data_IF_729982019915
#
_entry.id   IF_729982019915
#
_cell.length_a   1.000
_cell.length_b   1.000
_cell.length_c   1.000
_cell.angle_alpha   90.00
_cell.angle_beta   90.00
_cell.angle_gamma   90.00
#
_symmetry.space_group_name_H-M   'P 1'
#
loop_
_entity.id
_entity.type
_entity.pdbx_description
1 polymer ?
#
# COMPACT_ATOMS: atom_id res chain seq x y z
N UNK A 1 4.84 -35.05 6.98
CA UNK A 1 3.73 -33.38 7.59
C UNK A 1 3.84 -32.31 6.80
N UNK A 2 5.44 -31.65 6.96
CA UNK A 2 5.75 -30.20 5.95
C UNK A 2 5.04 -30.54 4.82
N UNK A 3 5.89 -31.80 3.79
CA UNK A 3 5.29 -31.94 2.59
C UNK A 3 3.81 -32.20 2.26
N UNK A 4 2.60 -32.50 2.90
CA UNK A 4 1.65 -32.26 2.73
C UNK A 4 1.08 -30.68 2.60
N UNK A 5 1.86 -30.46 3.49
CA UNK A 5 1.56 -28.37 3.79
C UNK A 5 1.79 -27.71 2.31
N UNK A 6 3.09 -28.27 1.99
CA UNK A 6 3.22 -26.99 0.74
C UNK A 6 2.76 -27.83 -0.13
N UNK A 7 2.60 -28.72 -0.88
CA UNK A 7 1.44 -29.28 -1.58
C UNK A 7 0.39 -28.80 -1.92
N UNK A 8 -0.26 -28.58 -0.65
CA UNK A 8 -2.08 -28.29 -0.73
C UNK A 8 -1.52 -26.74 -0.93
N UNK A 9 -0.42 -26.03 -0.31
CA UNK A 9 -0.79 -24.72 -0.57
C UNK A 9 -0.05 -24.17 -2.15
N UNK A 10 0.89 -24.97 -2.58
CA UNK A 10 1.22 -24.71 -4.04
C UNK A 10 -0.37 -25.51 -5.09
N UNK A 11 -0.84 -26.34 -4.78
CA UNK A 11 -1.94 -26.50 -5.68
C UNK A 11 -3.20 -25.46 -5.24
N UNK A 12 -3.38 -24.78 -4.10
CA UNK A 12 -3.90 -23.93 -3.40
C UNK A 12 -4.01 -22.40 -4.64
N UNK A 13 -2.72 -21.88 -4.54
CA UNK A 13 -2.22 -21.48 -5.40
C UNK A 13 -2.23 -21.34 -7.22
N UNK A 14 -2.13 -22.33 -7.23
CA UNK A 14 -2.10 -22.99 -8.95
C UNK A 14 -3.74 -22.87 -9.18
N UNK A 15 -4.93 -23.12 -8.53
CA UNK A 15 -6.11 -22.90 -8.98
C UNK A 15 -6.17 -21.32 -9.00
N UNK A 16 -6.33 -20.66 -7.72
CA UNK A 16 -6.54 -19.40 -8.04
C UNK A 16 -6.36 -18.65 -9.36
N UNK A 17 -7.43 -17.79 -9.55
CA UNK A 17 -7.54 -16.38 -10.87
C UNK A 17 -6.77 -15.76 -10.92
N UNK A 18 -6.32 -15.43 -11.94
CA UNK A 18 -5.39 -14.62 -12.52
C UNK A 18 -4.94 -13.13 -11.70
N UNK A 19 -6.09 -12.91 -11.59
CA UNK A 19 -6.25 -11.28 -10.81
C UNK A 19 -5.82 -11.76 -9.21
N UNK A 20 -6.00 -12.86 -9.07
CA UNK A 20 -5.50 -12.98 -6.99
C UNK A 20 -3.66 -13.16 -7.30
N UNK A 21 -3.24 -14.17 -8.28
CA UNK A 21 -1.51 -14.04 -8.74
C UNK A 21 -0.91 -12.84 -8.67
N UNK A 22 -1.56 -11.99 -9.40
CA UNK A 22 -1.02 -10.56 -9.74
C UNK A 22 -1.46 -9.92 -8.80
N UNK A 23 -1.90 -9.77 -7.63
CA UNK A 23 -2.33 -9.00 -6.87
C UNK A 23 -1.18 -9.36 -5.72
N UNK A 24 -0.83 -10.78 -5.21
CA UNK A 24 -0.12 -11.77 -4.92
C UNK A 24 1.52 -10.85 -5.14
N UNK A 25 1.97 -10.98 -6.50
CA UNK A 25 3.36 -10.77 -6.72
C UNK A 25 3.49 -9.12 -6.47
N UNK A 26 2.09 -8.59 -6.78
CA UNK A 26 1.87 -6.55 -6.93
C UNK A 26 2.27 -6.47 -5.06
N UNK A 27 1.96 -7.06 -4.28
CA UNK A 27 2.03 -6.92 -3.16
C UNK A 27 3.69 -7.24 -2.28
N UNK A 28 4.20 -8.58 -2.84
CA UNK A 28 5.43 -8.63 -2.43
C UNK A 28 5.93 -8.02 -2.72
N UNK A 29 6.17 -6.97 -3.91
CA UNK A 29 7.11 -6.22 -4.46
C UNK A 29 7.19 -4.76 -3.73
N UNK A 30 5.92 -3.97 -3.55
CA UNK A 30 5.12 -3.28 -2.86
C UNK A 30 5.85 -3.23 -1.24
N UNK A 31 5.49 -4.39 -0.83
CA UNK A 31 5.61 -4.41 0.37
C UNK A 31 7.58 -4.76 0.71
N UNK A 32 8.48 -5.31 0.07
CA UNK A 32 9.72 -5.06 -0.58
C UNK A 32 10.12 -3.71 -0.28
N UNK A 33 9.47 -3.08 -1.31
CA UNK A 33 9.76 -1.66 -1.24
C UNK A 33 10.07 -0.93 -0.35
N UNK A 34 8.76 -0.75 0.20
CA UNK A 34 8.07 0.07 1.26
C UNK A 34 8.98 -0.15 2.57
N UNK A 35 9.34 -1.69 2.97
CA UNK A 35 10.31 -2.23 3.89
C UNK A 35 11.58 -1.83 3.78
N UNK A 36 12.41 -1.45 2.72
CA UNK A 36 13.46 -0.93 2.14
C UNK A 36 13.20 0.44 2.72
N UNK A 37 12.14 1.28 2.22
CA UNK A 37 12.53 3.08 2.06
C UNK A 37 11.91 3.65 3.13
N UNK A 38 10.83 2.64 3.91
CA UNK A 38 9.83 3.44 5.46
C UNK A 38 11.01 3.98 6.88
N UNK A 39 11.83 3.41 6.90
CA UNK A 39 12.92 3.90 7.71
C UNK A 39 13.96 4.81 7.52
N UNK A 40 13.97 5.21 6.24
CA UNK A 40 15.07 6.38 5.72
C UNK A 40 14.02 7.78 5.46
N UNK A 41 12.44 7.32 4.87
CA UNK A 41 11.94 8.62 4.77
C UNK A 41 12.22 10.06 5.57
N UNK A 42 11.65 9.41 7.32
CA UNK A 42 12.12 10.62 8.55
C UNK A 42 13.89 10.75 8.79
N UNK A 43 14.47 10.11 8.20
CA UNK A 43 16.27 10.36 8.52
C UNK A 43 15.99 11.31 7.41
N UNK A 44 15.57 10.91 6.04
CA UNK A 44 16.17 11.87 4.65
C UNK A 44 15.47 13.50 5.01
N UNK A 45 14.44 13.11 5.61
CA UNK A 45 13.26 14.58 5.69
C UNK A 45 14.15 15.45 6.77
N UNK A 46 14.84 14.76 7.62
CA UNK A 46 15.21 15.49 8.88
C UNK A 46 16.70 16.15 8.50
N UNK A 47 17.52 14.90 7.31
CA UNK A 47 18.92 15.66 6.72
C UNK A 47 18.54 16.96 6.31
N UNK A 48 17.34 17.12 5.38
CA UNK A 48 16.81 18.26 4.62
C UNK A 48 16.75 19.04 5.47
N UNK A 49 16.84 19.68 7.41
CA UNK A 49 16.48 20.70 7.46
C UNK A 49 15.25 20.10 8.42
N UNK A 50 14.73 19.33 8.55
CA UNK A 50 13.36 19.10 9.55
C UNK A 50 13.62 19.20 10.78
N UNK A 51 13.02 19.61 12.30
CA UNK A 51 13.27 19.24 13.26
C UNK A 51 11.99 18.11 13.48
N UNK A 52 12.59 17.57 14.89
CA UNK A 52 11.28 15.89 15.25
C UNK A 52 9.68 16.78 15.45
N UNK A 53 9.52 18.00 15.89
CA UNK A 53 8.46 18.55 15.86
C UNK A 53 7.56 18.65 14.05
N UNK A 54 8.50 19.26 12.92
CA UNK A 54 7.81 19.03 12.16
C UNK A 54 7.73 18.24 11.47
N UNK A 55 8.56 16.40 11.33
CA UNK A 55 8.49 15.12 11.15
C UNK A 55 6.58 15.16 11.74
N UNK A 56 6.66 15.47 13.15
CA UNK A 56 5.65 14.60 14.01
C UNK A 56 4.59 15.42 13.43
N UNK A 57 4.15 16.65 13.17
CA UNK A 57 3.21 17.73 12.23
C UNK A 57 3.02 16.46 11.18
N UNK A 58 3.89 16.10 10.06
CA UNK A 58 3.57 15.69 8.90
C UNK A 58 3.10 14.83 9.19
N UNK A 59 3.91 13.55 9.92
CA UNK A 59 2.91 12.17 10.15
C UNK A 59 1.85 12.37 10.49
N UNK A 60 1.86 13.51 11.69
CA UNK A 60 -0.30 13.30 12.25
C UNK A 60 -1.22 13.77 10.72
N UNK A 61 -0.96 14.66 10.15
CA UNK A 61 -1.86 15.22 9.37
C UNK A 61 -1.67 14.20 7.89
N UNK A 62 -0.58 13.66 7.91
CA UNK A 62 -1.08 12.37 6.64
C UNK A 62 -1.60 11.65 7.31
N UNK A 63 -1.46 11.17 8.57
CA UNK A 63 -2.43 10.31 9.26
C UNK A 63 -4.00 10.28 9.49
N UNK A 64 -4.22 11.15 9.68
CA UNK A 64 -5.62 11.55 9.69
C UNK A 64 -6.06 11.91 8.65
N UNK A 65 -5.15 12.89 7.16
CA UNK A 65 -5.93 12.74 6.07
C UNK A 65 -5.76 10.99 5.25
N UNK A 66 -5.25 10.68 5.39
CA UNK A 66 -5.21 9.14 5.06
C UNK A 66 -6.49 8.26 5.83
N UNK A 67 -6.68 8.40 7.29
CA UNK A 67 -7.84 7.78 7.66
C UNK A 67 -8.85 8.38 7.20
N UNK A 68 -9.06 9.49 6.99
CA UNK A 68 -10.81 10.15 6.66
C UNK A 68 -11.01 9.60 5.08
N UNK A 69 -9.51 9.18 4.32
CA UNK A 69 -9.77 8.80 3.34
C UNK A 69 -10.13 7.80 2.91
N UNK A 70 -9.73 6.82 4.10
CA UNK A 70 -9.99 4.95 3.97
C UNK A 70 -11.24 4.84 3.50
N UNK A 71 -12.21 5.36 4.22
CA UNK A 71 -13.71 5.49 4.29
C UNK A 71 -14.40 6.06 2.70
N UNK A 72 -14.04 6.82 2.12
CA UNK A 72 -14.40 7.03 0.58
C UNK A 72 -13.90 6.10 -0.12
N UNK A 73 -12.54 5.56 -0.03
CA UNK A 73 -12.06 5.28 -0.83
C UNK A 73 -12.69 3.58 -0.97
N UNK A 74 -12.90 2.59 -0.07
CA UNK A 74 -13.78 1.61 0.11
C UNK A 74 -15.02 2.30 -0.45
N UNK A 75 -15.57 2.91 -0.43
CA UNK A 75 -17.09 2.97 -1.39
C UNK A 75 -17.20 3.44 -2.72
N UNK A 76 -15.60 4.01 -3.24
CA UNK A 76 -15.29 4.52 -4.44
C UNK A 76 -14.87 2.81 -4.84
N UNK A 77 -14.43 2.26 -4.74
CA UNK A 77 -13.96 1.37 -5.25
C UNK A 77 -14.93 -0.17 -5.32
N UNK A 78 -15.94 -0.08 -4.41
CA UNK A 78 -17.06 -0.83 -4.93
C UNK A 78 -18.20 -0.22 -5.92
N UNK A 79 -18.06 1.19 -6.26
CA UNK A 79 -18.65 1.95 -7.71
C UNK A 79 -17.89 2.01 -8.60
N UNK A 80 -16.60 2.40 -8.60
CA UNK A 80 -16.07 2.39 -9.88
C UNK A 80 -14.98 1.42 -10.29
N UNK A 81 -14.89 0.42 -9.16
CA UNK A 81 -14.58 -0.79 -9.71
C UNK A 81 -12.90 -0.74 -8.78
N UNK A 82 -12.51 -2.20 -8.47
CA UNK A 82 -11.64 -2.17 -7.40
C UNK A 82 -9.92 -2.02 -8.25
N UNK A 83 -10.50 -2.52 -9.46
CA UNK A 83 -9.02 -2.35 -10.46
C UNK A 83 -8.59 -0.41 -10.93
N UNK A 84 -9.84 -0.26 -10.76
CA UNK A 84 -9.33 1.51 -11.15
C UNK A 84 -8.73 2.20 -9.98
N UNK A 85 -9.05 1.58 -8.56
CA UNK A 85 -9.00 1.73 -7.48
C UNK A 85 -7.33 1.78 -6.82
N UNK A 86 -7.07 0.36 -7.29
CA UNK A 86 -5.54 -0.07 -7.44
C UNK A 86 -4.70 0.76 -8.09
N UNK A 87 -4.79 1.18 -9.74
CA UNK A 87 -4.27 1.68 -10.27
C UNK A 87 -3.84 3.61 -9.78
N UNK A 88 -5.24 3.63 -9.19
CA UNK A 88 -5.17 5.52 -8.78
C UNK A 88 -3.96 5.18 -7.35
N UNK A 89 -4.39 4.48 -6.85
CA UNK A 89 -3.02 4.34 -4.93
C UNK A 89 -1.88 3.96 -5.71
N UNK A 90 -1.56 3.24 -6.80
CA UNK A 90 -0.02 3.16 -7.28
C UNK A 90 0.24 3.87 -7.89
N UNK A 91 -0.55 4.91 -9.00
CA UNK A 91 -0.06 6.04 -9.58
C UNK A 91 0.62 7.31 -8.31
N UNK A 92 -0.57 7.36 -7.02
CA UNK A 92 -0.36 8.54 -5.65
C UNK A 92 0.84 7.99 -5.07
N UNK A 93 1.59 6.69 -5.10
CA UNK A 93 2.35 6.06 -4.27
C UNK A 93 3.51 6.43 -5.56
N UNK A 94 3.73 6.32 -6.66
CA UNK A 94 4.63 6.64 -7.87
C UNK A 94 4.75 7.99 -7.83
N UNK A 95 4.34 9.10 -7.60
CA UNK A 95 4.28 10.69 -7.56
C UNK A 95 5.14 11.01 -5.80
N UNK A 96 4.50 10.23 -4.95
CA UNK A 96 5.55 10.42 -3.75
C UNK A 96 6.93 9.66 -4.12
N UNK A 97 6.93 9.06 -4.46
CA UNK A 97 9.01 8.78 -4.62
C UNK A 97 9.23 9.30 -5.65
N UNK A 98 8.73 9.90 -6.33
CA UNK A 98 9.17 11.15 -7.41
C UNK A 98 9.39 12.52 -6.87
N UNK A 99 8.31 12.85 -6.49
CA UNK A 99 9.02 13.79 -5.48
C UNK A 99 9.53 14.00 -4.14
N UNK A 100 9.92 12.34 -3.78
CA UNK A 100 10.96 12.06 -2.67
C UNK A 100 12.36 12.27 -3.77
N UNK A 101 12.49 11.75 -4.77
CA UNK A 101 13.91 11.89 -5.47
C UNK A 101 14.07 13.52 -5.90
N UNK A 102 13.11 14.45 -6.74
CA UNK A 102 13.48 15.85 -6.41
C UNK A 102 13.52 16.94 -4.96
N UNK A 103 13.39 16.21 -3.71
CA UNK A 103 12.81 17.10 -3.15
C UNK A 103 14.16 17.49 -2.48
N UNK A 104 14.24 18.89 -2.70
CA UNK A 104 15.50 20.04 -2.60
C UNK A 104 15.38 20.80 -0.74
N UNK A 105 13.84 20.57 -0.49
CA UNK A 105 13.85 20.93 0.94
C UNK A 105 13.05 20.44 1.65
N UNK A 106 12.73 20.41 2.86
CA UNK A 106 12.29 19.56 3.88
C UNK A 106 10.33 20.01 3.68
N UNK A 107 10.10 20.71 3.15
CA UNK A 107 9.00 20.63 3.06
C UNK A 107 8.34 19.75 1.61
N UNK A 108 9.40 19.83 0.61
CA UNK A 108 8.89 18.75 -0.52
C UNK A 108 9.01 17.38 -0.12
N UNK A 109 10.17 17.29 0.96
CA UNK A 109 10.18 15.59 1.65
C UNK A 109 8.75 15.53 2.56
N UNK A 110 8.54 16.25 3.46
CA UNK A 110 7.04 16.56 4.28
C UNK A 110 5.62 16.25 3.39
N UNK A 111 5.45 16.76 2.24
CA UNK A 111 4.74 16.53 1.39
C UNK A 111 4.70 15.28 0.80
N UNK A 112 5.91 14.68 0.06
CA UNK A 112 5.90 13.64 -0.12
C UNK A 112 5.63 12.34 0.42
N UNK A 113 6.24 12.12 2.32
CA UNK A 113 5.65 11.82 2.66
C UNK A 113 4.26 11.45 3.10
N UNK A 114 3.61 12.50 3.47
CA UNK A 114 1.92 12.58 3.60
C UNK A 114 1.16 11.62 2.23
N UNK A 115 1.94 12.55 0.80
CA UNK A 115 1.32 11.43 -0.04
C UNK A 115 1.61 9.89 -0.46
N UNK A 116 2.84 9.49 0.21
CA UNK A 116 3.19 8.16 0.62
C UNK A 116 2.22 7.56 1.53
N UNK A 117 1.85 7.97 2.69
CA UNK A 117 1.18 7.67 3.44
C UNK A 117 -0.48 7.44 2.85
N UNK A 118 -1.13 8.02 1.93
CA UNK A 118 -2.29 8.26 1.34
C UNK A 118 -2.39 6.99 0.80
N UNK A 119 -0.87 7.38 -0.18
CA UNK A 119 -1.29 6.03 -1.61
C UNK A 119 -0.93 4.31 -0.56
N UNK A 120 -0.26 4.45 0.48
CA UNK A 120 -0.17 3.39 1.42
C UNK A 120 -1.57 2.82 2.13
N UNK A 121 -2.42 3.92 2.66
CA UNK A 121 -3.41 3.46 3.13
C UNK A 121 -4.56 3.02 1.92
N UNK A 122 -4.43 3.34 0.46
CA UNK A 122 -5.27 3.05 -0.53
C UNK A 122 -4.88 1.18 -0.98
N UNK A 123 -3.57 1.07 -0.46
CA UNK A 123 -3.09 -0.01 -0.42
C UNK A 123 -3.66 -1.17 -0.03
N UNK A 124 -3.72 -1.14 1.47
CA UNK A 124 -4.28 -2.13 2.44
C UNK A 124 -5.77 -1.69 2.68
N UNK A 125 -6.68 -1.18 1.48
CA UNK A 125 -7.79 -0.85 1.82
C UNK A 125 -8.45 -1.80 0.46
N UNK A 126 -7.64 -1.29 -0.45
CA UNK A 126 -7.79 -2.21 -1.83
C UNK A 126 -7.32 -3.66 -2.16
N UNK A 127 -5.96 -4.10 -1.28
CA UNK A 127 -5.41 -5.45 -1.30
C UNK A 127 -6.77 -6.51 -0.89
N UNK A 128 -7.05 -6.16 0.41
CA UNK A 128 -8.23 -7.34 0.91
C UNK A 128 -9.36 -7.40 0.48
N UNK A 129 -10.03 -6.43 -0.51
CA UNK A 129 -11.07 -6.16 -1.40
C UNK A 129 -10.87 -7.47 -2.33
N UNK A 130 -10.00 -7.18 -3.54
CA UNK A 130 -9.40 -8.36 -4.32
C UNK A 130 -9.48 -9.75 -4.09
N UNK A 131 -8.86 -10.23 -2.71
CA UNK A 131 -8.87 -11.22 -1.99
C UNK A 131 -10.13 -11.50 -1.81
N UNK A 132 -11.55 -10.93 -1.33
CA UNK A 132 -13.03 -11.03 -0.67
C UNK A 132 -13.41 -11.19 -2.19
N UNK A 133 -13.81 -10.34 -2.96
CA UNK A 133 -14.10 -11.02 -4.59
C UNK A 133 -13.80 -11.95 -5.32
N UNK A 134 -12.35 -12.30 -5.12
CA UNK A 134 -11.95 -13.14 -6.34
C UNK A 134 -11.88 -14.67 -5.77
N UNK A 135 -11.95 -15.03 -4.40
CA UNK A 135 -11.66 -15.98 -3.66
C UNK A 135 -13.21 -16.39 -3.58
N UNK A 136 -13.74 -18.33 -3.43
CA UNK A 136 -14.63 -18.52 -3.07
C UNK A 136 -14.92 -18.59 -1.52
N UNK A 137 -16.21 -18.32 -1.32
CA UNK A 137 -16.60 -18.15 0.27
C UNK A 137 -15.60 -19.59 1.37
N UNK A 138 -15.66 -20.59 0.75
CA UNK A 138 -15.14 -21.91 1.52
C UNK A 138 -13.53 -22.00 1.14
N UNK A 139 -12.97 -20.82 -0.08
CA UNK A 139 -11.24 -20.92 0.49
C UNK A 139 -10.75 -19.17 1.09
N UNK A 140 -11.78 -18.29 1.33
CA UNK A 140 -11.44 -17.26 1.99
C UNK A 140 -10.87 -17.22 3.30
N UNK A 141 -10.49 -18.25 3.85
CA UNK A 141 -10.40 -18.49 5.60
C UNK A 141 -8.53 -18.90 5.00
N UNK A 142 -8.55 -19.59 3.94
CA UNK A 142 -6.99 -19.91 3.48
C UNK A 142 -6.23 -19.10 3.13
N UNK A 143 -6.63 -18.04 2.08
CA UNK A 143 -6.12 -17.04 1.01
C UNK A 143 -6.44 -15.66 1.80
N UNK A 144 -6.49 -15.09 2.77
CA UNK A 144 -6.26 -14.37 3.83
C UNK A 144 -5.72 -14.13 4.45
#
# INVERSE_FOLDING_TARGET
MLESVTSKGVDFIRRQHRAFKVNIYRNLISKFSIGLTQQYQSIYVSALGAGAMELGYVSSVGGVASTLLTVPVGWLADRYGIRKMLITGLSVMLLSFLAFGLAQSWQMGGLAMGLFTMGFSFSMVVCPMICGNTLRNEERVTGM
#
